data_IF_241701828882
#
_entry.id   IF_241701828882
#
_cell.length_a   1.000
_cell.length_b   1.000
_cell.length_c   1.000
_cell.angle_alpha   90.00
_cell.angle_beta   90.00
_cell.angle_gamma   90.00
#
_symmetry.space_group_name_H-M   'P 1'
#
loop_
_entity.id
_entity.type
_entity.pdbx_description
1 polymer ?
#
# COMPACT_ATOMS: atom_id res chain seq x y z
N UNK A 1 16.67 -3.56 17.70
CA UNK A 1 16.63 -2.58 16.69
C UNK A 1 15.66 -1.42 18.14
N UNK A 2 15.38 -0.18 17.85
CA UNK A 2 14.44 0.50 18.90
C UNK A 2 13.20 0.24 18.35
N UNK A 3 12.31 -0.12 18.86
CA UNK A 3 10.58 -0.73 18.35
C UNK A 3 10.19 0.35 18.53
N UNK A 4 10.61 0.97 18.70
CA UNK A 4 9.73 2.57 18.60
C UNK A 4 9.69 3.54 17.83
N UNK A 5 10.87 3.24 17.08
CA UNK A 5 11.56 4.04 15.57
C UNK A 5 10.49 3.62 14.63
N UNK A 6 10.39 1.74 14.55
CA UNK A 6 9.59 1.03 13.71
C UNK A 6 7.75 1.70 14.00
N UNK A 7 7.53 1.96 14.83
CA UNK A 7 6.16 2.49 15.38
C UNK A 7 6.14 4.31 14.75
N UNK A 8 7.11 5.15 14.74
CA UNK A 8 7.21 6.40 14.38
C UNK A 8 7.36 5.81 13.00
N UNK A 9 8.08 5.37 12.32
CA UNK A 9 8.06 5.26 10.39
C UNK A 9 7.11 4.59 10.28
N UNK A 10 5.82 3.93 10.91
CA UNK A 10 4.51 3.72 10.71
C UNK A 10 3.59 4.56 10.62
N UNK A 11 3.59 5.33 11.88
CA UNK A 11 2.94 6.52 12.04
C UNK A 11 3.11 7.80 10.62
N UNK A 12 4.42 8.07 10.63
CA UNK A 12 4.43 8.92 9.15
C UNK A 12 3.75 8.17 8.19
N UNK A 13 4.46 6.98 7.44
CA UNK A 13 4.09 6.26 6.73
C UNK A 13 1.87 6.52 6.89
N UNK A 14 1.44 6.47 7.93
CA UNK A 14 0.35 6.82 7.91
C UNK A 14 -0.28 7.91 7.25
N UNK A 15 0.10 8.58 8.44
CA UNK A 15 -0.01 10.50 7.86
C UNK A 15 -0.05 10.77 6.43
N UNK A 16 1.43 10.00 5.55
CA UNK A 16 2.05 10.72 4.36
C UNK A 16 0.94 9.65 3.79
N UNK A 17 -0.22 8.48 3.73
CA UNK A 17 -0.92 7.67 3.00
C UNK A 17 -2.61 8.81 3.20
N UNK A 18 -2.81 9.17 4.27
CA UNK A 18 -3.71 10.41 4.48
C UNK A 18 -3.48 11.45 3.52
N UNK A 19 -1.85 11.54 3.44
CA UNK A 19 -1.91 13.46 2.81
C UNK A 19 -2.59 12.82 0.90
N UNK A 20 -1.75 11.41 0.50
CA UNK A 20 -2.03 11.29 -0.60
C UNK A 20 -3.25 11.25 -0.87
N UNK A 21 -4.21 10.11 -0.06
CA UNK A 21 -5.57 10.22 0.10
C UNK A 21 -5.94 11.61 -0.28
N UNK A 22 -5.89 12.78 0.44
CA UNK A 22 -6.44 14.00 0.27
C UNK A 22 -5.95 14.97 -1.19
N UNK A 23 -4.67 14.59 -1.21
CA UNK A 23 -4.68 14.96 -2.56
C UNK A 23 -5.73 14.52 -3.74
N UNK A 24 -5.74 13.22 -3.96
CA UNK A 24 -6.37 12.46 -4.59
C UNK A 24 -7.33 12.54 -4.76
N UNK A 25 -8.18 12.79 -3.93
CA UNK A 25 -9.59 13.75 -3.29
C UNK A 25 -9.84 14.84 -3.92
N UNK A 26 -8.67 15.83 -3.73
CA UNK A 26 -8.32 17.24 -4.27
C UNK A 26 -8.72 16.75 -5.87
N UNK A 27 -7.77 16.18 -6.87
CA UNK A 27 -7.50 16.02 -8.37
C UNK A 27 -9.31 15.38 -8.73
N UNK A 28 -9.51 13.97 -8.20
CA UNK A 28 -10.88 14.15 -8.14
C UNK A 28 -12.10 14.85 -8.25
N UNK A 29 -11.80 15.69 -7.98
CA UNK A 29 -13.23 17.26 -7.56
C UNK A 29 -12.50 18.04 -8.97
N UNK A 30 -11.53 17.93 -9.52
CA UNK A 30 -11.25 18.68 -10.47
C UNK A 30 -11.37 18.39 -11.84
N UNK A 31 -10.85 16.55 -11.65
CA UNK A 31 -10.89 15.90 -13.34
C UNK A 31 -12.32 15.25 -12.95
N UNK A 32 -13.03 14.57 -12.00
CA UNK A 32 -14.23 13.64 -11.98
C UNK A 32 -13.97 12.23 -12.34
N UNK A 33 -12.71 11.86 -12.55
CA UNK A 33 -11.95 10.88 -12.84
C UNK A 33 -12.07 9.55 -11.41
N UNK A 34 -12.81 8.56 -12.06
CA UNK A 34 -13.40 7.64 -11.16
C UNK A 34 -12.22 6.57 -10.12
N UNK A 35 -10.85 6.59 -11.33
CA UNK A 35 -9.73 6.30 -11.01
C UNK A 35 -8.97 7.03 -9.77
N UNK A 36 -9.13 8.61 -9.84
CA UNK A 36 -8.59 9.12 -8.46
C UNK A 36 -9.42 8.86 -6.86
N UNK A 37 -10.73 8.52 -7.49
CA UNK A 37 -11.23 7.95 -5.93
C UNK A 37 -11.44 7.11 -5.41
N UNK A 38 -11.09 5.61 -6.31
CA UNK A 38 -10.04 4.69 -5.88
C UNK A 38 -9.27 4.41 -5.51
N UNK A 39 -8.33 5.81 -5.64
CA UNK A 39 -7.05 5.87 -5.37
C UNK A 39 -6.93 6.44 -3.89
N UNK A 40 -7.99 7.47 -3.50
CA UNK A 40 -8.04 7.59 -2.43
C UNK A 40 -8.64 7.02 -1.66
N UNK A 41 -9.51 6.13 -1.84
CA UNK A 41 -10.14 4.90 -1.24
C UNK A 41 -9.19 3.77 0.11
N UNK A 42 -8.68 3.63 -1.49
CA UNK A 42 -6.94 2.76 -1.18
C UNK A 42 -6.14 3.14 0.01
N UNK A 43 -5.43 4.47 -0.31
CA UNK A 43 -4.70 4.99 0.38
C UNK A 43 -5.54 5.51 1.98
N UNK A 44 -6.17 5.83 2.10
CA UNK A 44 -7.13 5.94 3.35
C UNK A 44 -7.02 4.60 3.91
N UNK A 45 -7.64 3.60 3.27
CA UNK A 45 -7.31 2.20 3.88
C UNK A 45 -6.94 2.03 4.43
N UNK A 46 -5.06 2.04 3.56
CA UNK A 46 -3.93 2.09 3.72
C UNK A 46 -3.31 2.87 5.17
N UNK A 47 -3.86 3.98 5.29
CA UNK A 47 -3.31 4.55 6.69
C UNK A 47 -4.16 4.30 7.88
N UNK A 48 -5.89 4.02 7.70
CA UNK A 48 -6.17 3.25 8.88
C UNK A 48 -5.91 2.15 9.15
N UNK A 49 -5.19 0.95 8.45
CA UNK A 49 -4.47 -0.17 8.70
C UNK A 49 -3.17 0.34 9.32
N UNK A 50 -2.41 1.05 8.95
CA UNK A 50 -0.81 1.59 9.79
C UNK A 50 -1.45 2.05 11.08
N UNK A 51 -2.44 3.15 11.08
CA UNK A 51 -3.15 3.28 12.61
C UNK A 51 -3.17 1.93 13.67
N UNK A 52 -4.08 1.15 12.73
CA UNK A 52 -4.15 0.26 13.76
C UNK A 52 -2.90 -1.09 13.77
N UNK A 53 -2.13 -0.90 13.23
CA UNK A 53 -1.05 -1.89 13.21
C UNK A 53 0.52 -1.09 14.69
N UNK A 54 0.12 0.28 14.19
CA UNK A 54 1.16 1.18 15.34
C UNK A 54 0.44 1.28 16.68
N UNK A 55 -0.93 0.94 16.50
CA UNK A 55 -1.82 1.24 18.06
C UNK A 55 -1.19 -0.36 18.64
N UNK A 56 -1.55 -1.08 18.00
CA UNK A 56 -1.31 -2.59 18.22
C UNK A 56 0.13 -3.07 18.97
N UNK A 57 1.19 -2.45 18.14
CA UNK A 57 2.82 -2.63 18.50
C UNK A 57 2.64 -1.71 19.59
N UNK A 58 2.24 -0.69 19.44
CA UNK A 58 2.35 0.31 20.90
C UNK A 58 1.82 -0.39 22.06
N UNK A 59 0.59 -0.79 22.20
CA UNK A 59 0.09 -1.34 22.92
C UNK A 59 1.21 -2.83 23.70
N UNK A 60 1.24 -3.32 22.73
CA UNK A 60 2.42 -4.50 22.98
C UNK A 60 3.87 -3.64 23.38
N UNK A 61 4.51 -2.67 23.64
CA UNK A 61 5.41 -2.25 24.06
C UNK A 61 5.12 -1.93 25.49
N UNK A 62 4.26 -1.59 25.62
CA UNK A 62 3.59 -0.65 27.14
C UNK A 62 3.58 -2.10 27.55
N UNK A 63 2.85 -2.81 27.64
CA UNK A 63 2.49 -4.60 28.12
C UNK A 63 4.06 -5.19 28.33
N UNK A 64 4.66 -5.02 27.63
CA UNK A 64 6.10 -5.31 27.99
C UNK A 64 6.80 -4.91 29.17
N UNK A 65 6.64 -3.06 29.18
CA UNK A 65 7.45 -2.77 29.73
C UNK A 65 6.83 -2.76 31.90
N UNK A 66 5.34 -3.02 31.53
CA UNK A 66 4.69 -3.96 32.89
C UNK A 66 4.86 -4.94 32.86
N UNK A 67 5.57 -5.89 32.46
CA UNK A 67 5.42 -7.54 32.74
C UNK A 67 4.24 -8.49 32.28
N UNK A 68 3.09 -7.09 32.25
CA UNK A 68 1.48 -8.01 32.10
C UNK A 68 2.04 -9.10 30.85
N UNK A 69 1.92 -10.61 30.45
CA UNK A 69 1.68 -11.23 29.47
C UNK A 69 0.14 -12.02 30.16
N UNK A 70 -1.31 -11.13 29.55
CA UNK A 70 -2.48 -12.29 29.77
C UNK A 70 -2.36 -13.12 28.19
N UNK A 71 -2.51 -14.11 28.01
CA UNK A 71 -2.71 -15.05 26.90
C UNK A 71 -3.68 -14.52 26.61
N UNK A 72 -4.98 -13.66 26.25
CA UNK A 72 -5.88 -13.11 25.68
C UNK A 72 -4.82 -11.67 24.81
N UNK A 73 -4.52 -10.94 25.26
CA UNK A 73 -3.59 -10.43 24.76
C UNK A 73 -3.01 -10.96 23.15
N UNK A 74 -2.54 -12.38 22.94
CA UNK A 74 -1.99 -12.58 22.06
C UNK A 74 -2.98 -12.68 21.46
N UNK A 75 -3.91 -13.39 21.31
CA UNK A 75 -5.36 -13.57 20.04
C UNK A 75 -5.96 -12.00 19.94
N UNK A 76 -5.77 -11.03 20.87
CA UNK A 76 -6.60 -9.79 20.28
C UNK A 76 -5.22 -9.17 19.13
N UNK A 77 -3.78 -9.04 19.14
CA UNK A 77 -2.58 -9.06 18.12
C UNK A 77 -2.73 -9.98 17.29
N UNK A 78 -3.31 -11.05 17.31
CA UNK A 78 -3.50 -11.85 15.69
C UNK A 78 -4.80 -11.48 15.14
N UNK A 79 -5.81 -10.72 15.89
CA UNK A 79 -7.05 -10.94 15.19
C UNK A 79 -6.53 -9.20 14.37
N UNK A 80 -5.72 -8.45 15.08
CA UNK A 80 -5.71 -7.26 14.74
C UNK A 80 -4.48 -7.42 13.40
N UNK A 81 -3.77 -8.13 13.76
CA UNK A 81 -3.05 -8.26 12.59
C UNK A 81 -4.03 -9.02 11.14
N UNK A 82 -4.71 -10.20 11.64
CA UNK A 82 -5.60 -10.56 10.01
C UNK A 82 -6.35 -8.86 9.44
N UNK A 83 -7.04 -8.41 10.38
CA UNK A 83 -7.70 -7.62 10.04
C UNK A 83 -6.75 -6.18 9.13
N UNK A 84 -5.83 -6.11 9.80
CA UNK A 84 -4.53 -4.98 8.99
C UNK A 84 -3.98 -5.69 7.35
N UNK A 85 -3.92 -6.90 7.55
CA UNK A 85 -3.43 -7.78 6.50
C UNK A 85 -5.06 -7.26 5.07
N UNK A 86 -6.17 -7.69 5.51
CA UNK A 86 -7.11 -7.49 4.96
C UNK A 86 -7.55 -6.12 4.23
N UNK A 87 -7.21 -5.04 5.44
CA UNK A 87 -7.29 -3.71 4.96
C UNK A 87 -6.07 -3.58 3.80
N UNK A 88 -5.11 -3.78 3.89
CA UNK A 88 -4.05 -4.00 2.83
C UNK A 88 -4.25 -4.55 1.28
N UNK A 89 -5.13 -5.82 1.28
CA UNK A 89 -5.63 -6.77 0.50
C UNK A 89 -6.89 -5.41 -0.51
N UNK A 90 -7.77 -5.15 0.14
CA UNK A 90 -8.63 -4.30 -0.24
C UNK A 90 -8.01 -3.14 -0.69
N UNK A 91 -7.39 -2.49 -0.25
CA UNK A 91 -6.51 -1.52 -0.75
C UNK A 91 -5.73 -1.86 -2.36
N UNK A 92 -5.34 -2.68 -1.91
CA UNK A 92 -4.39 -2.97 -3.32
C UNK A 92 -5.17 -3.67 -4.42
N UNK A 93 -6.65 -4.57 -4.27
CA UNK A 93 -7.49 -4.47 -4.68
C UNK A 93 -8.24 -2.97 -5.52
N UNK A 94 -8.42 -2.12 -4.90
CA UNK A 94 -9.08 -0.83 -5.28
C UNK A 94 -8.01 -0.03 -6.30
N UNK A 95 -6.79 -0.23 -6.02
CA UNK A 95 -5.06 -0.07 -7.09
C UNK A 95 -5.19 -1.05 -8.35
N UNK A 96 -5.53 -2.27 -8.38
CA UNK A 96 -5.48 -3.01 -9.60
C UNK A 96 -7.00 -2.74 -9.89
N UNK A 97 -8.01 -2.08 -9.78
CA UNK A 97 -9.43 -2.02 -10.16
C UNK A 97 -9.04 -0.43 -10.71
N UNK A 98 -8.02 0.71 -10.54
CA UNK A 98 -8.12 1.67 -10.91
C UNK A 98 -7.41 1.49 -12.35
N UNK A 99 -6.52 0.55 -12.33
CA UNK A 99 -5.43 0.30 -13.93
C UNK A 99 -6.73 -0.09 -14.75
N UNK A 100 -7.42 -1.14 -14.36
CA UNK A 100 -8.62 -1.82 -14.84
C UNK A 100 -9.13 -0.83 -15.94
N UNK A 101 -10.03 0.13 -14.69
CA UNK A 101 -10.99 1.23 -15.55
C UNK A 101 -9.82 2.21 -16.61
N UNK A 102 -8.89 2.46 -16.32
CA UNK A 102 -7.79 3.28 -17.03
C UNK A 102 -7.74 2.57 -18.40
N UNK A 103 -7.34 1.00 -18.68
CA UNK A 103 -7.27 0.51 -19.78
C UNK A 103 -8.33 0.21 -20.91
N UNK A 104 -9.65 0.28 -19.41
CA UNK A 104 -10.76 0.16 -20.57
C UNK A 104 -11.50 1.43 -21.13
N UNK A 105 -11.00 2.54 -20.79
CA UNK A 105 -10.78 3.77 -21.53
C UNK A 105 -10.04 4.54 -22.48
N UNK A 106 -8.74 3.75 -22.71
CA UNK A 106 -7.55 3.80 -23.58
C UNK A 106 -8.15 2.74 -24.78
N UNK A 107 -9.04 1.71 -24.34
CA UNK A 107 -9.51 0.90 -25.68
C UNK A 107 -8.80 -0.06 -25.69
N UNK A 108 -7.08 0.08 -25.22
CA UNK A 108 -5.90 -0.90 -25.62
C UNK A 108 -6.81 -2.25 -24.01
N UNK A 109 -7.32 -2.84 -24.84
CA UNK A 109 -8.58 -4.21 -24.44
C UNK A 109 -7.71 -5.64 -24.82
N UNK A 110 -7.15 -5.94 -23.73
CA UNK A 110 -6.38 -7.23 -24.14
C UNK A 110 -5.26 -7.60 -22.02
N UNK A 111 -4.92 -6.45 -21.61
CA UNK A 111 -4.13 -7.00 -20.52
C UNK A 111 -4.85 -7.36 -19.96
N UNK A 112 -6.20 -7.19 -19.22
CA UNK A 112 -7.05 -7.26 -18.35
C UNK A 112 -7.36 -8.73 -17.88
N UNK A 113 -7.27 -9.51 -19.01
CA UNK A 113 -7.77 -11.02 -19.10
C UNK A 113 -6.81 -11.77 -18.08
N UNK A 114 -5.49 -12.05 -17.86
CA UNK A 114 -4.36 -12.58 -17.35
C UNK A 114 -4.53 -12.45 -15.61
N UNK A 115 -5.48 -11.34 -14.82
CA UNK A 115 -6.40 -11.35 -14.04
C UNK A 115 -7.19 -12.79 -13.54
N UNK A 116 -7.73 -13.34 -14.13
CA UNK A 116 -8.42 -14.06 -13.84
C UNK A 116 -7.81 -15.42 -13.07
N UNK A 117 -6.16 -15.96 -13.55
CA UNK A 117 -5.51 -17.05 -12.63
C UNK A 117 -5.45 -16.49 -11.49
N UNK A 118 -5.56 -15.26 -11.23
CA UNK A 118 -4.43 -14.95 -9.73
C UNK A 118 -5.94 -14.65 -8.84
N UNK A 119 -7.02 -14.46 -9.24
CA UNK A 119 -8.55 -14.61 -8.50
C UNK A 119 -8.72 -16.21 -8.15
N UNK A 120 -8.37 -17.36 -8.70
CA UNK A 120 -8.49 -18.60 -8.34
C UNK A 120 -7.62 -19.07 -7.51
N UNK A 121 -6.08 -18.95 -7.64
CA UNK A 121 -5.29 -18.87 -6.97
C UNK A 121 -4.99 -18.44 -5.46
N UNK A 122 -5.65 -17.24 -5.79
CA UNK A 122 -5.98 -16.45 -4.25
C UNK A 122 -7.32 -17.07 -2.80
N UNK A 123 -7.60 -18.11 -3.65
CA UNK A 123 -9.00 -18.65 -2.88
C UNK A 123 -8.50 -19.99 -2.19
N UNK A 124 -7.79 -19.84 -2.69
CA UNK A 124 -7.34 -21.73 -1.39
C UNK A 124 -5.45 -21.43 -0.92
N UNK A 125 -5.40 -20.43 -0.37
CA UNK A 125 -4.40 -20.51 0.24
C UNK A 125 -4.03 -19.08 1.16
N UNK A 126 -4.13 -19.50 2.63
CA UNK A 126 -4.91 -18.78 3.61
C UNK A 126 -3.54 -17.48 3.81
N UNK A 127 -2.85 -17.06 2.74
CA UNK A 127 -1.60 -16.16 3.53
C UNK A 127 -1.84 -14.39 2.58
N UNK A 128 -2.87 -14.18 3.43
CA UNK A 128 -3.28 -12.47 2.96
C UNK A 128 -1.64 -11.54 2.44
N UNK A 129 -1.00 -11.86 2.94
CA UNK A 129 0.00 -11.24 2.76
C UNK A 129 0.96 -11.30 1.52
N UNK A 130 1.11 -12.77 1.07
CA UNK A 130 1.42 -13.09 -0.41
C UNK A 130 0.41 -12.82 -1.72
N UNK A 131 -0.96 -12.78 -1.00
CA UNK A 131 -1.97 -12.00 -2.03
C UNK A 131 -1.69 -10.54 -2.10
N UNK A 132 -1.21 -9.87 -0.89
CA UNK A 132 -1.48 -8.58 -1.40
C UNK A 132 0.02 -7.57 -1.68
N UNK A 133 1.43 -9.17 -1.92
CA UNK A 133 2.78 -9.05 -2.71
C UNK A 133 1.53 -9.00 -4.68
N UNK A 134 1.04 -10.23 -4.77
CA UNK A 134 0.56 -10.48 -5.94
C UNK A 134 0.04 -9.00 -6.50
N UNK A 135 -1.29 -8.80 -5.77
CA UNK A 135 -1.42 -8.00 -6.24
C UNK A 135 -1.07 -6.57 -6.51
N UNK A 136 0.00 -6.12 -5.60
CA UNK A 136 1.19 -4.96 -5.59
C UNK A 136 1.84 -5.31 -6.81
N UNK A 137 2.34 -6.58 -7.10
CA UNK A 137 3.17 -6.69 -8.26
C UNK A 137 2.34 -6.70 -9.37
N UNK A 138 0.96 -7.02 -9.54
CA UNK A 138 0.04 -6.75 -10.84
C UNK A 138 0.02 -5.17 -10.90
N UNK A 139 -0.13 -4.08 -9.91
CA UNK A 139 -0.16 -2.66 -10.15
C UNK A 139 1.30 -2.09 -10.52
N UNK A 140 2.72 -2.77 -10.02
CA UNK A 140 3.93 -2.17 -10.30
C UNK A 140 4.00 -2.76 -11.89
N UNK A 141 4.01 -4.03 -12.38
CA UNK A 141 3.53 -3.97 -14.11
C UNK A 141 2.87 -3.28 -14.89
N UNK A 142 1.47 -3.17 -14.95
CA UNK A 142 0.66 -1.89 -14.62
C UNK A 142 1.24 -0.33 -15.04
N UNK A 143 1.88 -0.15 -13.70
CA UNK A 143 2.25 1.23 -13.34
C UNK A 143 3.64 1.30 -14.37
N UNK A 144 4.37 0.48 -14.81
CA UNK A 144 5.68 0.41 -15.20
C UNK A 144 4.82 0.30 -17.37
N UNK A 145 4.66 -0.50 -17.43
CA UNK A 145 3.78 -0.34 -18.93
C UNK A 145 3.24 0.99 -19.16
N UNK A 146 2.16 1.73 -18.31
CA UNK A 146 2.02 3.05 -18.54
C UNK A 146 2.98 3.98 -18.31
N UNK A 147 4.25 3.35 -17.71
CA UNK A 147 5.45 4.82 -17.64
C UNK A 147 6.26 4.25 -18.97
N UNK A 148 6.13 3.23 -19.38
CA UNK A 148 6.96 2.96 -20.93
C UNK A 148 6.22 3.47 -21.97
N UNK A 149 4.64 3.65 -21.74
CA UNK A 149 4.20 4.18 -23.13
C UNK A 149 3.89 5.28 -23.30
N UNK A 150 3.85 6.20 -21.73
CA UNK A 150 3.63 8.05 -21.55
C UNK A 150 4.79 8.33 -21.73
N UNK A 151 6.00 7.77 -21.18
CA UNK A 151 7.32 8.63 -20.54
C UNK A 151 6.94 9.98 -20.15
N UNK A 152 6.25 10.13 -19.03
CA UNK A 152 6.11 10.92 -18.43
C UNK A 152 7.02 10.68 -17.32
N UNK A 153 7.50 12.26 -16.56
CA UNK A 153 7.88 12.42 -15.09
C UNK A 153 6.81 11.58 -13.97
N UNK A 154 5.32 11.98 -14.19
CA UNK A 154 4.54 11.28 -13.52
C UNK A 154 4.37 10.11 -13.22
N UNK A 155 4.43 9.39 -14.17
CA UNK A 155 4.47 7.84 -14.52
C UNK A 155 5.12 7.13 -13.73
N UNK A 156 6.43 7.57 -13.86
CA UNK A 156 7.78 7.43 -13.17
C UNK A 156 7.63 7.01 -11.91
N UNK A 157 7.47 8.32 -11.24
CA UNK A 157 7.15 8.51 -9.62
C UNK A 157 5.81 7.16 -9.75
N UNK A 158 5.22 7.00 -10.58
CA UNK A 158 3.60 6.10 -10.11
C UNK A 158 4.36 4.66 -9.71
N UNK A 159 5.17 4.53 -10.96
CA UNK A 159 6.11 2.83 -11.05
C UNK A 159 6.93 3.40 -9.95
N UNK A 160 8.04 3.59 -9.71
CA UNK A 160 8.92 3.84 -8.77
C UNK A 160 8.23 3.97 -6.95
N UNK A 161 6.94 4.51 -7.01
CA UNK A 161 6.15 4.59 -5.40
C UNK A 161 5.65 3.09 -5.29
N UNK A 162 5.08 2.82 -6.41
CA UNK A 162 4.59 0.83 -6.34
C UNK A 162 5.65 -0.75 -6.20
N UNK A 163 6.36 -0.27 -6.88
CA UNK A 163 8.02 -0.66 -7.01
C UNK A 163 8.81 -1.07 -6.14
N UNK A 164 8.91 0.33 -5.07
CA UNK A 164 9.09 0.56 -3.85
C UNK A 164 8.52 -0.43 -2.74
N UNK A 165 7.02 -0.10 -2.57
CA UNK A 165 5.82 -0.95 -2.18
C UNK A 165 6.23 -2.39 -2.38
N UNK A 166 6.06 -2.81 -3.48
CA UNK A 166 6.57 -3.98 -3.49
C UNK A 166 8.07 -4.58 -2.65
N UNK A 167 8.83 -3.90 -3.05
CA UNK A 167 9.99 -4.49 -2.45
C UNK A 167 9.72 -4.55 -1.05
N UNK A 168 9.46 -3.49 -0.71
CA UNK A 168 8.97 -3.52 0.82
C UNK A 168 8.13 -4.85 1.26
N UNK A 169 7.38 -5.22 0.63
CA UNK A 169 6.32 -6.49 1.28
C UNK A 169 7.23 -8.01 0.83
N UNK A 170 8.53 -7.86 -0.40
CA UNK A 170 9.12 -8.93 -0.59
C UNK A 170 9.90 -8.93 1.02
N UNK A 171 10.65 -7.70 1.14
CA UNK A 171 11.84 -8.00 2.38
C UNK A 171 10.96 -8.68 3.42
N UNK A 172 10.16 -7.95 3.57
CA UNK A 172 8.93 -8.40 5.08
C UNK A 172 8.86 -10.00 4.93
N UNK A 173 8.39 -10.78 4.13
CA UNK A 173 8.42 -11.95 4.15
C UNK A 173 9.53 -12.90 4.89
N UNK A 174 10.50 -12.17 4.19
CA UNK A 174 11.88 -13.07 4.88
C UNK A 174 12.40 -12.29 6.12
N UNK A 175 11.72 -11.84 6.62
CA UNK A 175 11.79 -11.41 8.38
C UNK A 175 12.10 -12.25 9.43
N UNK A 176 11.57 -13.50 8.94
CA UNK A 176 11.96 -14.96 9.68
C UNK A 176 13.79 -14.65 9.58
N UNK A 177 13.90 -14.53 8.42
CA UNK A 177 15.40 -14.84 8.60
C UNK A 177 16.38 -13.72 8.83
N UNK A 178 16.00 -12.74 8.51
CA UNK A 178 16.77 -11.75 8.98
C UNK A 178 16.26 -10.76 9.90
N UNK A 179 16.36 -10.19 11.13
CA UNK A 179 15.38 -9.03 11.34
C UNK A 179 15.37 -7.67 11.46
N UNK A 180 17.15 -7.42 10.50
CA UNK A 180 17.15 -6.16 9.85
C UNK A 180 16.45 -5.75 8.54
N UNK A 181 15.77 -6.75 8.06
CA UNK A 181 15.01 -6.75 7.04
C UNK A 181 13.68 -5.78 7.14
N UNK A 182 13.29 -5.67 8.40
CA UNK A 182 12.00 -4.86 8.87
C UNK A 182 12.13 -3.64 8.46
N UNK A 183 13.84 -3.23 8.94
CA UNK A 183 13.51 -1.76 8.80
C UNK A 183 14.00 -1.05 7.70
N UNK A 184 14.64 -1.84 6.59
CA UNK A 184 14.70 -2.00 5.49
C UNK A 184 13.54 -1.82 4.42
N UNK A 185 12.68 -2.74 5.34
CA UNK A 185 11.41 -3.03 4.48
C UNK A 185 10.41 -1.66 4.79
N UNK A 186 10.36 -1.20 5.98
CA UNK A 186 9.91 -0.08 6.37
C UNK A 186 10.07 1.45 5.84
N UNK A 187 11.56 1.29 5.48
CA UNK A 187 12.28 2.62 4.56
C UNK A 187 12.02 2.56 3.01
N UNK A 188 11.57 1.16 2.75
CA UNK A 188 11.44 0.70 1.14
C UNK A 188 10.12 1.42 0.81
N UNK A 189 8.84 0.78 2.05
CA UNK A 189 7.67 1.45 2.05
C UNK A 189 7.14 3.16 2.27
N UNK A 190 7.97 3.98 3.06
CA UNK A 190 8.12 5.35 3.39
C UNK A 190 8.56 5.79 2.05
N UNK A 191 9.85 5.32 1.22
CA UNK A 191 9.85 5.84 -0.27
C UNK A 191 9.25 5.75 -1.12
N UNK A 192 8.62 4.59 -1.12
CA UNK A 192 7.34 4.37 -1.99
C UNK A 192 6.19 5.17 -1.77
N UNK A 193 5.52 5.82 -0.96
CA UNK A 193 4.66 6.71 -0.29
C UNK A 193 4.99 7.77 -0.79
N UNK A 194 6.28 8.61 -0.54
CA UNK A 194 7.03 10.08 -1.09
C UNK A 194 6.85 9.94 -1.97
N UNK A 195 7.59 8.77 -3.16
CA UNK A 195 6.98 8.50 -4.45
C UNK A 195 5.83 9.10 -5.30
N UNK A 196 4.97 8.68 -4.41
CA UNK A 196 3.62 8.26 -4.79
C UNK A 196 2.68 9.93 -4.34
N UNK A 197 3.12 10.56 -3.26
CA UNK A 197 2.72 11.61 -3.18
C UNK A 197 3.34 13.36 -3.63
N UNK A 198 4.51 12.90 -4.14
CA UNK A 198 5.32 13.65 -5.38
C UNK A 198 4.58 13.73 -6.15
N UNK A 199 4.03 12.42 -7.03
CA UNK A 199 3.54 12.64 -8.02
C UNK A 199 1.95 12.92 -7.79
N UNK A 200 1.43 12.88 -6.74
CA UNK A 200 0.06 13.87 -6.57
C UNK A 200 0.09 15.18 -6.52
N UNK A 201 1.01 15.40 -5.56
CA UNK A 201 1.68 17.01 -5.47
C UNK A 201 1.51 17.70 -6.39
N UNK A 202 2.50 17.16 -7.34
CA UNK A 202 2.58 17.31 -8.82
C UNK A 202 1.61 18.21 -9.97
N UNK A 203 0.75 16.73 -9.73
CA UNK A 203 -0.60 16.40 -10.83
C UNK A 203 -1.55 17.86 -10.03
N UNK A 204 -1.56 17.79 -8.84
CA UNK A 204 -2.62 18.88 -8.15
C UNK A 204 -2.38 20.02 -8.15
N UNK A 205 -0.87 21.11 -8.96
CA UNK A 205 -0.47 21.91 -8.71
C UNK A 205 -0.07 22.58 -10.35
N UNK A 206 -0.39 21.67 -11.12
CA UNK A 206 -0.30 21.60 -12.58
C UNK A 206 -1.98 21.97 -13.20
N UNK A 207 -2.44 21.75 -12.72
CA UNK A 207 -3.82 22.17 -13.20
C UNK A 207 -4.40 23.24 -12.47
N UNK A 208 -2.99 24.38 -11.78
CA UNK A 208 -3.99 25.36 -10.84
C UNK A 208 -2.99 26.57 -12.33
N UNK A 209 -2.74 26.42 -13.12
CA UNK A 209 -2.11 27.16 -14.43
C UNK A 209 -3.08 27.56 -15.48
#
# INVERSE_FOLDING_TARGET
MPVGLIVFMELVGAFISFLIGYYAMRAYRASSSRELLLLYYGFILLGLGMCLRAATVGYLILMRVFEVYPPLVKSIVEFAGVIYSAMQVVAYVLFVAMYVLQSKRTGEGEVAFAAFPVLYFSFFNPFLELVAVVLLGLVTVQSFINWSLRRSGESFLVFLGFGFMLLSHMLLLFIAVENSLLFFGQLAQLAGFLCLLAMLVKVSRGGEE
#
